data_IF_304439236838
#
_entry.id   IF_304439236838
#
_cell.length_a   1.000
_cell.length_b   1.000
_cell.length_c   1.000
_cell.angle_alpha   90.00
_cell.angle_beta   90.00
_cell.angle_gamma   90.00
#
_symmetry.space_group_name_H-M   'P 1'
#
loop_
_entity.id
_entity.type
_entity.pdbx_description
1 polymer ?
#
# COMPACT_ATOMS: atom_id res chain seq x y z
N UNK A 1 -16.78 -4.74 10.28
CA UNK A 1 -15.54 -4.04 9.23
C UNK A 1 -16.50 -3.45 8.40
N UNK A 2 -16.71 -2.18 7.98
CA UNK A 2 -17.23 -1.07 7.46
C UNK A 2 -16.17 -1.07 6.14
N UNK A 3 -17.22 -1.52 4.80
CA UNK A 3 -16.72 -1.42 3.50
C UNK A 3 -17.69 -0.28 2.27
N UNK A 4 -17.00 0.74 2.18
CA UNK A 4 -18.02 1.50 1.90
C UNK A 4 -17.98 1.32 0.17
N UNK A 5 -19.02 1.51 -0.75
CA UNK A 5 -19.94 1.10 -2.08
C UNK A 5 -18.86 0.61 -3.05
N UNK A 6 -17.62 0.52 -2.67
CA UNK A 6 -16.60 0.24 -3.80
C UNK A 6 -15.49 -1.11 -3.03
N UNK A 7 -16.14 -1.72 -1.79
CA UNK A 7 -15.37 -2.84 -1.17
C UNK A 7 -14.18 -1.97 -0.28
N UNK A 8 -14.42 -0.49 0.53
CA UNK A 8 -13.33 0.15 0.71
C UNK A 8 -13.39 -0.03 1.95
N UNK A 9 -12.53 -0.73 2.71
CA UNK A 9 -12.11 -1.12 3.95
C UNK A 9 -12.08 0.09 4.40
N UNK A 10 -12.99 0.67 5.81
CA UNK A 10 -13.09 2.52 5.86
C UNK A 10 -11.95 1.98 7.08
N UNK A 11 -12.26 0.77 8.11
CA UNK A 11 -11.47 0.88 9.23
C UNK A 11 -10.04 0.53 8.86
N UNK A 12 -9.20 0.13 7.89
CA UNK A 12 -7.71 0.05 7.30
C UNK A 12 -7.60 1.47 7.34
N UNK A 13 -8.22 2.52 6.23
CA UNK A 13 -8.25 3.92 6.58
C UNK A 13 -7.64 4.66 7.34
N UNK A 14 -8.58 4.47 8.21
CA UNK A 14 -8.94 5.08 9.30
C UNK A 14 -7.35 5.15 10.48
N UNK A 15 -6.90 3.70 10.61
CA UNK A 15 -6.07 3.27 11.05
C UNK A 15 -4.60 3.73 10.73
N UNK A 16 -4.61 3.48 9.23
CA UNK A 16 -3.48 3.85 8.46
C UNK A 16 -2.97 5.11 8.57
N UNK A 17 -4.10 6.00 8.94
CA UNK A 17 -3.85 7.64 8.67
C UNK A 17 -3.87 8.37 10.21
N UNK A 18 -3.71 7.33 10.95
CA UNK A 18 -3.40 7.18 12.39
C UNK A 18 -4.54 8.15 13.29
N UNK A 19 -5.48 7.62 12.68
CA UNK A 19 -6.92 8.14 13.30
C UNK A 19 -7.22 7.33 14.52
N UNK A 20 -6.81 5.97 14.21
CA UNK A 20 -7.42 4.54 15.15
C UNK A 20 -6.30 4.11 15.51
N UNK A 21 -6.88 2.96 16.19
CA UNK A 21 -5.88 1.70 16.99
C UNK A 21 -6.75 0.62 16.20
N UNK A 22 -5.64 -0.36 16.09
CA UNK A 22 -5.52 -1.89 15.89
C UNK A 22 -6.50 -2.33 17.03
N UNK A 23 -7.69 -3.20 17.47
CA UNK A 23 -8.25 -3.45 19.02
C UNK A 23 -8.89 -4.67 18.52
N UNK A 24 -8.33 -6.05 19.20
CA UNK A 24 -8.82 -7.18 19.24
C UNK A 24 -9.45 -7.74 20.75
N UNK A 25 -11.04 -7.89 20.87
CA UNK A 25 -11.68 -8.03 21.86
C UNK A 25 -11.16 -9.45 22.32
N UNK A 26 -11.27 -10.38 21.79
CA UNK A 26 -11.47 -11.85 22.00
C UNK A 26 -10.31 -12.74 21.08
N UNK A 27 -11.10 -12.64 19.72
CA UNK A 27 -10.41 -13.60 18.48
C UNK A 27 -9.77 -12.42 17.53
N UNK A 28 -8.76 -12.51 16.87
CA UNK A 28 -8.22 -11.92 15.90
C UNK A 28 -9.14 -11.93 15.16
N UNK A 29 -9.59 -11.06 14.41
CA UNK A 29 -10.69 -10.97 13.16
C UNK A 29 -9.86 -11.50 11.97
N UNK A 30 -10.38 -11.81 10.20
CA UNK A 30 -9.74 -11.90 9.19
C UNK A 30 -8.67 -10.43 8.79
N UNK A 31 -9.29 -9.34 9.39
CA UNK A 31 -8.26 -8.29 8.86
C UNK A 31 -7.48 -7.78 10.14
N UNK A 32 -7.28 -8.53 11.01
CA UNK A 32 -6.34 -7.79 11.58
C UNK A 32 -4.38 -7.72 11.63
N UNK A 33 -4.21 -8.82 10.75
CA UNK A 33 -2.79 -8.52 10.37
C UNK A 33 -2.76 -7.34 9.67
N UNK A 34 -3.48 -6.23 8.63
CA UNK A 34 -3.78 -6.03 7.93
C UNK A 34 -3.86 -4.33 8.92
N UNK A 35 -4.85 -4.28 10.21
CA UNK A 35 -4.86 -3.39 11.07
C UNK A 35 -3.72 -3.61 11.47
N UNK A 36 -3.39 -4.32 11.50
CA UNK A 36 -1.97 -3.90 12.76
C UNK A 36 -0.68 -3.53 11.80
N UNK A 37 -0.73 -3.89 10.52
CA UNK A 37 0.19 -3.06 9.79
C UNK A 37 0.11 -1.51 9.21
N UNK A 38 -1.38 -1.48 9.32
CA UNK A 38 -1.82 0.11 8.91
C UNK A 38 -1.74 1.22 10.26
N UNK A 39 -1.36 0.05 11.14
CA UNK A 39 -1.01 0.95 12.55
C UNK A 39 0.08 1.22 13.14
N UNK A 40 1.19 0.28 12.77
CA UNK A 40 2.62 0.19 12.42
C UNK A 40 2.73 1.22 11.78
N UNK A 41 2.50 1.56 10.19
CA UNK A 41 2.85 2.75 9.39
C UNK A 41 2.48 3.75 10.05
N UNK A 42 1.53 4.40 10.62
CA UNK A 42 0.85 5.39 11.40
C UNK A 42 1.83 5.77 12.54
N UNK A 43 1.86 4.45 13.53
CA UNK A 43 2.78 4.93 14.47
C UNK A 43 4.43 5.70 13.85
N UNK A 44 5.18 4.78 12.39
CA UNK A 44 6.54 4.59 12.25
C UNK A 44 6.44 5.97 11.69
N UNK A 45 5.24 6.95 11.24
CA UNK A 45 5.47 8.20 10.47
C UNK A 45 4.30 9.74 10.71
N UNK A 46 4.46 8.84 12.68
CA UNK A 46 4.21 10.07 13.28
C UNK A 46 2.92 10.54 12.75
N UNK A 47 1.85 9.79 12.63
CA UNK A 47 0.63 10.26 11.89
C UNK A 47 -0.71 10.63 12.76
N UNK A 48 -1.71 11.44 12.84
CA UNK A 48 -2.57 11.89 13.63
C UNK A 48 -2.69 11.85 14.83
N UNK A 49 -2.86 10.52 15.75
CA UNK A 49 -2.97 10.51 17.08
C UNK A 49 -1.39 10.19 17.47
N UNK A 50 -1.03 9.41 16.72
CA UNK A 50 0.73 9.16 17.03
C UNK A 50 1.57 10.35 16.82
N UNK A 51 1.28 11.46 16.74
CA UNK A 51 2.06 12.77 16.12
C UNK A 51 2.07 13.25 18.08
N UNK A 52 1.29 12.86 18.56
CA UNK A 52 0.90 13.28 20.30
C UNK A 52 0.87 12.04 21.33
N UNK A 53 1.09 11.02 20.85
CA UNK A 53 1.50 9.74 21.59
C UNK A 53 3.12 10.19 22.21
N UNK A 54 3.33 10.96 23.53
CA UNK A 54 5.35 11.22 23.92
C UNK A 54 5.04 9.71 24.29
N UNK A 55 5.83 9.09 23.18
CA UNK A 55 7.40 8.34 23.76
C UNK A 55 7.46 7.14 24.29
N UNK A 56 6.09 6.77 25.04
CA UNK A 56 6.48 5.58 25.91
C UNK A 56 6.19 4.47 24.99
N UNK A 57 6.13 4.03 23.23
CA UNK A 57 7.08 2.87 22.64
C UNK A 57 7.56 3.23 21.97
N UNK A 58 8.65 3.60 21.79
CA UNK A 58 10.20 3.30 21.58
C UNK A 58 10.30 2.26 21.16
N UNK A 59 9.32 1.42 20.25
CA UNK A 59 10.21 0.00 19.90
C UNK A 59 11.28 0.17 19.74
N UNK A 60 12.28 -0.43 20.17
CA UNK A 60 13.66 -0.55 19.19
C UNK A 60 13.22 -1.55 18.20
N UNK A 61 13.11 -0.99 17.18
CA UNK A 61 13.18 -1.45 15.65
C UNK A 61 14.55 -1.54 15.58
N UNK A 62 15.29 -2.33 15.74
CA UNK A 62 16.70 -2.51 15.27
C UNK A 62 16.73 -2.25 13.87
N UNK A 63 17.22 -1.32 13.72
CA UNK A 63 17.06 -0.41 12.18
C UNK A 63 18.22 -1.21 11.99
N UNK A 64 17.98 -2.49 10.94
CA UNK A 64 18.52 -3.66 10.21
C UNK A 64 19.17 -2.20 9.00
N UNK A 65 19.81 -1.66 9.12
CA UNK A 65 20.94 -0.30 8.30
C UNK A 65 21.10 -1.44 7.08
N UNK A 66 20.24 -1.95 6.64
CA UNK A 66 20.08 -2.05 5.17
C UNK A 66 19.99 -0.29 4.87
N UNK A 67 21.40 0.21 4.19
CA UNK A 67 21.67 1.36 3.68
C UNK A 67 20.16 1.77 2.98
N UNK A 68 19.15 2.27 3.77
CA UNK A 68 18.35 2.78 2.54
C UNK A 68 18.70 4.09 2.03
N UNK A 69 19.30 4.17 0.78
CA UNK A 69 19.11 5.38 -0.04
C UNK A 69 18.29 6.43 0.57
N UNK A 70 18.31 7.72 0.49
CA UNK A 70 17.55 8.44 0.95
C UNK A 70 16.58 8.24 -0.12
N UNK A 71 15.17 7.80 0.46
CA UNK A 71 13.92 8.31 -0.98
C UNK A 71 14.15 9.53 -1.09
N UNK A 72 15.04 9.84 -2.31
CA UNK A 72 14.95 11.39 -3.15
C UNK A 72 13.31 10.62 -3.46
N UNK A 73 12.41 11.94 -3.29
CA UNK A 73 10.91 11.78 -3.89
C UNK A 73 11.56 11.81 -5.40
N UNK A 74 11.92 11.07 -6.00
CA UNK A 74 11.70 11.22 -7.73
C UNK A 74 10.92 11.37 -8.29
N UNK A 75 10.77 12.53 -8.45
CA UNK A 75 9.61 12.68 -9.59
C UNK A 75 9.44 11.97 -10.50
N UNK A 76 8.63 10.93 -10.41
CA UNK A 76 8.31 10.21 -11.27
C UNK A 76 6.97 10.74 -11.69
N UNK A 77 7.00 10.90 -12.87
CA UNK A 77 5.73 10.94 -13.39
C UNK A 77 5.75 9.27 -13.62
N UNK A 78 4.17 9.07 -12.86
CA UNK A 78 3.97 7.75 -12.56
C UNK A 78 3.22 7.04 -14.11
N UNK A 79 4.37 6.17 -14.73
CA UNK A 79 3.84 6.32 -16.26
C UNK A 79 3.63 5.16 -16.10
N UNK A 80 3.49 4.06 -14.98
CA UNK A 80 3.15 2.59 -15.15
C UNK A 80 2.49 2.41 -13.97
N UNK A 81 1.02 1.54 -14.56
CA UNK A 81 -0.06 1.18 -13.72
C UNK A 81 0.12 -0.05 -13.69
N UNK A 82 -0.09 -0.28 -12.36
CA UNK A 82 0.27 -1.95 -11.93
C UNK A 82 -1.29 -2.17 -11.41
N UNK A 83 -1.75 -3.05 -12.02
CA UNK A 83 -3.37 -3.85 -12.02
C UNK A 83 -3.37 -4.91 -11.20
N UNK A 84 -4.27 -5.06 -10.09
CA UNK A 84 -4.41 -6.68 -9.37
C UNK A 84 -5.91 -7.13 -10.21
N UNK A 85 -5.67 -8.46 -11.29
CA UNK A 85 -6.67 -9.03 -12.09
C UNK A 85 -7.76 -9.29 -11.12
N UNK A 86 -8.84 -9.18 -10.90
CA UNK A 86 -9.98 -9.10 -9.91
C UNK A 86 -10.23 -10.69 -10.10
N UNK A 87 -10.25 -11.36 -11.06
CA UNK A 87 -10.60 -12.82 -11.58
C UNK A 87 -9.61 -13.81 -11.12
N UNK A 88 -8.27 -13.22 -10.75
CA UNK A 88 -7.19 -14.25 -10.59
C UNK A 88 -6.29 -13.70 -9.74
N UNK A 89 -6.36 -12.57 -8.83
CA UNK A 89 -5.62 -11.86 -7.99
C UNK A 89 -3.79 -11.87 -8.71
N UNK A 90 -3.91 -11.92 -9.86
CA UNK A 90 -2.42 -11.79 -10.49
C UNK A 90 -2.10 -10.75 -10.91
N UNK A 91 -1.36 -9.65 -9.96
CA UNK A 91 -0.30 -8.79 -10.52
C UNK A 91 0.40 -8.07 -11.84
N UNK A 92 -0.56 -7.39 -12.54
CA UNK A 92 -0.05 -6.79 -13.87
C UNK A 92 0.24 -5.19 -14.26
N UNK A 93 1.23 -5.46 -15.01
CA UNK A 93 1.47 -3.78 -15.04
C UNK A 93 1.38 -3.23 -16.40
N UNK A 94 0.75 -2.36 -16.63
CA UNK A 94 0.53 -1.45 -18.05
C UNK A 94 1.46 -0.48 -18.45
N UNK A 95 1.77 -0.30 -19.54
CA UNK A 95 2.86 1.05 -19.65
C UNK A 95 2.41 1.83 -20.61
N UNK A 96 2.21 3.19 -20.93
CA UNK A 96 2.15 4.10 -22.16
C UNK A 96 2.02 3.92 -23.45
N UNK A 97 1.12 3.48 -23.88
CA UNK A 97 0.34 2.33 -25.63
C UNK A 97 0.71 0.92 -25.25
N UNK A 98 0.37 0.33 -23.97
CA UNK A 98 -0.85 -0.10 -23.84
C UNK A 98 -2.28 -0.22 -24.67
N UNK A 99 -3.35 -1.04 -25.10
CA UNK A 99 -4.50 -1.17 -25.21
C UNK A 99 -5.57 -0.81 -24.01
N UNK A 100 -5.17 -1.11 -23.15
CA UNK A 100 -5.63 -0.66 -21.58
C UNK A 100 -5.39 0.17 -20.52
N UNK A 101 -3.84 0.99 -20.98
CA UNK A 101 -3.82 1.52 -20.21
C UNK A 101 -4.75 2.71 -19.76
N UNK A 102 -5.10 3.44 -20.60
CA UNK A 102 -5.63 4.34 -19.77
C UNK A 102 -7.57 3.91 -19.12
N UNK A 103 -7.91 2.78 -19.64
CA UNK A 103 -9.44 2.41 -19.01
C UNK A 103 -8.42 1.28 -17.37
N UNK A 104 -7.22 1.23 -17.28
CA UNK A 104 -6.99 0.58 -15.96
C UNK A 104 -6.97 1.77 -15.19
N UNK A 105 -7.97 2.04 -13.45
CA UNK A 105 -7.59 3.18 -12.64
C UNK A 105 -7.29 1.77 -11.86
N UNK A 106 -6.35 2.59 -11.28
CA UNK A 106 -4.96 2.03 -10.06
C UNK A 106 -5.73 2.25 -8.62
N UNK A 107 -6.28 1.30 -7.74
CA UNK A 107 -6.90 1.05 -6.57
C UNK A 107 -5.72 1.02 -5.68
N UNK A 108 -5.26 1.97 -5.24
CA UNK A 108 -4.23 1.81 -3.93
C UNK A 108 -5.26 0.39 -2.82
N UNK A 109 -5.84 0.83 -2.45
CA UNK A 109 -7.12 0.26 -1.45
C UNK A 109 -6.97 -1.53 -1.94
N UNK A 110 -6.68 -1.94 -3.07
CA UNK A 110 -6.73 -3.64 -3.51
C UNK A 110 -5.02 -3.86 -3.18
N UNK A 111 -3.84 -2.96 -2.74
CA UNK A 111 -2.67 -3.22 -3.71
C UNK A 111 -2.02 -2.94 -4.69
N UNK A 112 -3.09 -2.37 -5.43
CA UNK A 112 -2.52 -1.79 -6.45
C UNK A 112 -1.52 -0.89 -7.01
N UNK A 113 -0.41 -0.27 -7.34
CA UNK A 113 0.00 0.96 -7.64
C UNK A 113 0.46 1.46 -8.23
N UNK A 114 0.95 2.81 -8.58
CA UNK A 114 2.22 3.68 -10.50
C UNK A 114 3.47 3.05 -9.51
N UNK A 115 3.85 2.80 -10.29
CA UNK A 115 5.62 2.71 -11.09
C UNK A 115 6.26 3.44 -11.83
N UNK A 116 7.59 4.01 -10.92
CA UNK A 116 8.52 5.21 -12.00
C UNK A 116 9.09 4.82 -13.40
N UNK A 117 8.82 3.03 -13.38
CA UNK A 117 9.22 2.18 -14.09
C UNK A 117 9.40 1.25 -14.26
N UNK A 118 9.30 0.46 -15.54
CA UNK A 118 9.02 -1.23 -15.99
C UNK A 118 9.75 -2.18 -14.98
N UNK A 119 10.58 -1.70 -14.81
CA UNK A 119 11.84 -2.81 -13.70
C UNK A 119 11.42 -2.50 -12.37
N UNK A 120 10.95 -1.17 -11.61
CA UNK A 120 10.40 -1.27 -10.66
C UNK A 120 9.19 -2.05 -10.67
N UNK A 121 8.43 -2.62 -11.53
CA UNK A 121 7.37 -2.84 -11.03
C UNK A 121 7.93 -4.77 -11.68
N UNK A 122 8.67 -5.14 -12.17
CA UNK A 122 9.04 -6.24 -12.24
C UNK A 122 10.31 -7.03 -11.02
N UNK A 123 10.81 -5.65 -10.22
CA UNK A 123 11.11 -5.94 -9.49
C UNK A 123 10.51 -6.03 -7.96
N UNK A 124 9.00 -5.61 -8.03
CA UNK A 124 8.16 -5.72 -7.14
C UNK A 124 7.40 -6.76 -7.52
N UNK A 125 7.39 -7.59 -7.94
CA UNK A 125 6.54 -9.08 -8.18
C UNK A 125 5.14 -8.91 -8.97
N UNK A 126 5.52 -8.08 -10.09
CA UNK A 126 4.48 -7.12 -11.30
C UNK A 126 5.14 -8.05 -12.80
N UNK A 127 4.16 -8.85 -13.33
CA UNK A 127 4.44 -9.05 -14.67
C UNK A 127 3.65 -8.70 -15.75
N UNK A 128 3.75 -8.10 -17.17
CA UNK A 128 3.59 -7.21 -18.00
C UNK A 128 2.27 -7.66 -18.66
N UNK A 129 1.25 -7.03 -18.74
CA UNK A 129 -0.03 -7.31 -19.17
C UNK A 129 0.16 -7.83 -20.55
N UNK A 130 -0.28 -9.17 -20.97
CA UNK A 130 -0.72 -9.74 -21.95
C UNK A 130 -1.06 -8.84 -23.38
N UNK A 131 -1.80 -7.77 -22.72
CA UNK A 131 -2.49 -6.75 -23.77
C UNK A 131 -1.68 -5.57 -24.28
N UNK A 132 -0.19 -5.07 -23.79
CA UNK A 132 1.05 -4.49 -23.82
C UNK A 132 1.71 -5.06 -24.98
N UNK A 133 2.15 -4.01 -25.98
CA UNK A 133 3.19 -4.11 -27.03
C UNK A 133 4.56 -4.10 -26.45
#
# INVERSE_FOLDING_TARGET
HVFLSNEFNYQELVIKNGYGFSYVYSKKSKYYDIYKQAENFAQLNNLGVWKYCDGKRKAKVAVITAKQKPFTKKKCNAYVKGNISYRTGVKIYHVPGCNNYENTIISIGKGERYFCSEQDAINSGWRKAKNCP
#
